data_IF_096489404849
#
_entry.id   IF_096489404849
#
_cell.length_a   1.000
_cell.length_b   1.000
_cell.length_c   1.000
_cell.angle_alpha   90.00
_cell.angle_beta   90.00
_cell.angle_gamma   90.00
#
_symmetry.space_group_name_H-M   'P 1'
#
loop_
_entity.id
_entity.type
_entity.pdbx_description
1 polymer ?
#
# COMPACT_ATOMS: atom_id res chain seq x y z
N UNK A 1 -3.44 -18.16 -2.91
CA UNK A 1 -2.21 -17.28 -2.54
C UNK A 1 -2.68 -15.69 -2.55
N UNK A 2 -2.46 -15.40 -1.33
CA UNK A 2 -2.03 -13.95 -1.08
C UNK A 2 -0.39 -13.64 -1.38
N UNK A 3 -0.66 -12.84 -2.44
CA UNK A 3 0.61 -12.27 -2.95
C UNK A 3 0.80 -10.97 -1.87
N UNK A 4 1.90 -10.78 -1.15
CA UNK A 4 2.09 -9.65 -0.24
C UNK A 4 3.11 -8.78 -0.96
N UNK A 5 3.91 -9.15 -1.66
CA UNK A 5 4.87 -8.68 -2.76
C UNK A 5 5.08 -8.96 -4.15
N UNK A 6 5.17 -8.56 -4.87
CA UNK A 6 5.44 -8.14 -6.71
C UNK A 6 6.05 -7.22 -7.00
N UNK A 7 6.91 -8.24 -7.60
CA UNK A 7 8.04 -6.78 -8.11
C UNK A 7 8.40 -7.43 -9.75
N UNK A 8 8.71 -6.87 -10.62
CA UNK A 8 8.63 -6.91 -11.98
C UNK A 8 10.47 -7.19 -11.64
N UNK A 9 11.26 -6.23 -11.02
CA UNK A 9 13.02 -6.67 -11.08
C UNK A 9 12.76 -7.43 -9.69
N UNK A 10 14.20 -7.68 -9.54
CA UNK A 10 14.69 -8.26 -8.40
C UNK A 10 14.35 -6.90 -6.95
N UNK A 11 13.73 -7.35 -6.10
CA UNK A 11 13.00 -6.60 -5.02
C UNK A 11 14.54 -6.53 -3.85
N UNK A 12 15.28 -5.27 -5.06
CA UNK A 12 16.21 -4.61 -3.60
C UNK A 12 15.10 -3.76 -2.90
N UNK A 13 14.18 -4.42 -2.16
CA UNK A 13 13.55 -3.74 -1.08
C UNK A 13 14.41 -3.50 -0.47
N UNK A 14 15.02 -1.87 -0.61
CA UNK A 14 16.59 -1.69 -0.19
C UNK A 14 16.87 -1.63 0.95
N UNK A 15 18.09 -2.40 1.37
CA UNK A 15 18.92 -2.05 2.42
C UNK A 15 17.92 -2.86 3.85
N UNK A 16 16.84 -3.00 3.89
CA UNK A 16 16.60 -3.03 4.82
C UNK A 16 15.43 -4.00 5.31
N UNK A 17 14.86 -4.44 6.49
CA UNK A 17 13.58 -5.29 6.48
C UNK A 17 12.22 -5.24 6.09
N UNK A 18 11.86 -5.88 5.40
CA UNK A 18 10.03 -6.21 5.50
C UNK A 18 9.83 -6.82 6.24
N UNK A 19 8.94 -7.33 6.48
CA UNK A 19 7.80 -8.29 6.81
C UNK A 19 6.88 -8.14 6.35
N UNK A 20 6.10 -9.64 5.92
CA UNK A 20 4.60 -9.79 5.36
C UNK A 20 4.37 -10.68 6.43
N UNK A 21 2.91 -10.51 6.75
CA UNK A 21 2.32 -11.20 7.57
C UNK A 21 0.73 -11.85 6.84
N UNK A 22 0.47 -13.15 7.20
CA UNK A 22 -1.06 -13.66 6.76
C UNK A 22 -1.74 -13.13 8.04
N UNK A 23 -2.85 -12.97 7.71
CA UNK A 23 -4.07 -12.67 8.54
C UNK A 23 -4.65 -14.01 8.79
N UNK A 24 -4.61 -14.44 10.72
CA UNK A 24 -5.03 -15.72 10.91
C UNK A 24 -6.73 -15.76 10.12
N UNK A 25 -7.01 -16.89 9.38
CA UNK A 25 -8.66 -17.03 9.14
C UNK A 25 -9.80 -16.52 10.46
N UNK A 26 -10.61 -15.87 10.37
CA UNK A 26 -11.47 -15.40 11.14
C UNK A 26 -11.10 -14.25 12.68
N UNK A 27 -10.29 -13.90 12.30
CA UNK A 27 -9.58 -12.25 12.45
C UNK A 27 -9.70 -11.03 11.87
N UNK A 28 -10.67 -10.47 12.85
CA UNK A 28 -10.67 -8.64 11.89
C UNK A 28 -9.20 -8.19 11.97
N UNK A 29 -9.03 -7.68 11.03
CA UNK A 29 -7.89 -6.79 10.51
C UNK A 29 -7.26 -5.55 12.20
N UNK A 30 -8.25 -5.18 12.30
CA UNK A 30 -8.72 -4.44 13.69
C UNK A 30 -7.93 -4.58 14.54
N UNK A 31 -8.19 -6.46 14.88
CA UNK A 31 -7.82 -6.71 16.23
C UNK A 31 -6.15 -7.56 16.23
N UNK A 32 -5.31 -7.26 14.80
CA UNK A 32 -4.61 -7.52 15.01
C UNK A 32 -3.20 -6.39 15.73
N UNK A 33 -2.75 -6.45 16.72
CA UNK A 33 -1.56 -5.35 17.03
C UNK A 33 -0.45 -5.64 16.18
N UNK A 34 0.72 -4.60 16.30
CA UNK A 34 1.53 -4.99 15.89
C UNK A 34 2.67 -6.02 16.82
N UNK A 35 2.28 -6.28 17.94
CA UNK A 35 2.56 -6.94 19.00
C UNK A 35 2.35 -8.46 18.45
N UNK A 36 1.19 -8.55 18.18
CA UNK A 36 0.76 -9.68 17.85
C UNK A 36 1.60 -10.38 16.39
N UNK A 37 1.56 -9.41 15.72
CA UNK A 37 2.45 -9.80 14.26
C UNK A 37 3.67 -10.28 14.54
N UNK A 38 4.05 -9.34 15.27
CA UNK A 38 5.59 -9.81 15.35
C UNK A 38 5.71 -11.19 16.12
N UNK A 39 4.66 -11.29 17.42
CA UNK A 39 4.88 -12.70 18.07
C UNK A 39 4.71 -14.04 17.26
N UNK A 40 5.90 -14.56 16.72
CA UNK A 40 6.25 -15.62 15.88
C UNK A 40 5.14 -17.23 17.09
N UNK A 41 4.51 -16.82 17.94
CA UNK A 41 3.76 -17.74 19.08
C UNK A 41 2.95 -18.26 18.03
N UNK A 42 2.95 -19.65 17.62
CA UNK A 42 1.80 -20.35 17.01
C UNK A 42 0.52 -20.16 17.76
N UNK A 43 0.62 -19.82 18.85
CA UNK A 43 -1.41 -19.90 19.79
C UNK A 43 -1.43 -18.21 19.06
N UNK A 44 -0.91 -17.83 18.96
CA UNK A 44 -1.20 -16.20 18.10
C UNK A 44 -1.89 -16.18 16.88
N UNK A 45 -1.40 -17.12 15.87
CA UNK A 45 -1.44 -17.55 14.62
C UNK A 45 -1.34 -16.25 13.91
N UNK A 46 -1.10 -15.32 13.74
CA UNK A 46 -0.22 -14.29 13.17
C UNK A 46 1.26 -15.15 12.54
N UNK A 47 1.02 -15.11 11.26
CA UNK A 47 2.21 -16.01 10.51
C UNK A 47 2.83 -15.05 10.14
N UNK A 48 4.39 -14.56 10.33
CA UNK A 48 5.06 -14.30 9.60
C UNK A 48 5.73 -14.87 8.30
N UNK A 49 5.55 -14.79 7.42
CA UNK A 49 5.74 -14.98 6.00
C UNK A 49 6.76 -15.44 5.35
N UNK A 50 7.12 -13.87 5.08
CA UNK A 50 8.53 -13.60 4.54
C UNK A 50 8.96 -12.62 5.20
N UNK A 51 10.44 -12.57 5.45
CA UNK A 51 11.06 -11.18 5.67
C UNK A 51 12.92 -11.83 5.57
N UNK A 52 13.43 -10.40 5.13
CA UNK A 52 14.93 -10.67 4.34
C UNK A 52 15.85 -11.51 5.41
N UNK A 53 15.82 -11.78 6.58
CA UNK A 53 16.47 -12.48 7.77
C UNK A 53 16.20 -14.24 7.51
N UNK A 54 15.07 -14.21 6.97
CA UNK A 54 15.02 -15.68 7.03
C UNK A 54 14.21 -16.48 5.77
N UNK A 55 14.23 -15.22 4.84
CA UNK A 55 13.66 -15.94 3.15
C UNK A 55 12.55 -15.49 2.81
N UNK A 56 12.21 -15.71 1.55
CA UNK A 56 10.84 -14.75 0.94
C UNK A 56 10.01 -16.60 0.82
N UNK A 57 9.03 -16.37 1.13
CA UNK A 57 7.96 -17.31 1.18
C UNK A 57 7.22 -17.26 -0.11
N UNK A 58 6.15 -18.04 -0.32
CA UNK A 58 5.35 -18.40 -1.19
C UNK A 58 3.99 -16.83 -1.76
N UNK A 59 4.54 -15.67 -0.91
CA UNK A 59 3.44 -14.79 -0.61
C UNK A 59 4.66 -13.25 -1.92
N UNK A 60 5.47 -13.96 -1.92
CA UNK A 60 6.18 -12.74 -2.16
C UNK A 60 7.51 -13.43 -3.85
N UNK A 61 7.14 -12.54 -5.27
CA UNK A 61 7.38 -12.30 -6.39
C UNK A 61 8.15 -11.71 -6.80
N UNK A 62 9.39 -12.35 -7.25
CA UNK A 62 9.97 -11.32 -8.12
C UNK A 62 10.54 -11.68 -9.60
N UNK A 63 11.13 -10.92 -9.72
CA UNK A 63 11.37 -10.91 -11.20
C UNK A 63 9.96 -11.11 -12.23
N UNK A 64 9.22 -10.97 -12.18
CA UNK A 64 7.89 -10.66 -13.06
C UNK A 64 8.18 -9.89 -14.02
N UNK A 65 8.44 -10.85 -15.45
CA UNK A 65 8.75 -10.06 -16.53
C UNK A 65 7.42 -9.57 -17.45
N UNK A 66 6.08 -9.65 -17.10
CA UNK A 66 5.28 -8.77 -17.53
C UNK A 66 4.67 -7.87 -16.98
N UNK A 67 5.64 -7.58 -15.16
CA UNK A 67 5.24 -6.08 -14.46
C UNK A 67 6.38 -5.45 -15.11
N UNK A 68 7.24 -5.84 -14.96
CA UNK A 68 8.74 -5.73 -15.52
C UNK A 68 8.28 -4.50 -16.94
N UNK A 69 7.55 -4.96 -17.69
CA UNK A 69 7.56 -4.47 -18.89
C UNK A 69 6.18 -3.35 -18.84
N UNK A 70 5.33 -3.80 -18.00
CA UNK A 70 3.66 -2.64 -17.56
C UNK A 70 4.46 -1.55 -17.87
N UNK A 71 3.70 -0.36 -18.49
CA UNK A 71 3.91 0.86 -18.17
C UNK A 71 3.16 1.42 -16.81
N UNK A 72 3.37 2.48 -16.25
CA UNK A 72 2.04 3.27 -14.98
C UNK A 72 1.06 2.90 -15.59
N UNK A 73 0.56 3.33 -16.63
CA UNK A 73 -0.96 3.54 -17.51
C UNK A 73 -1.34 1.86 -17.47
N UNK A 74 -0.49 1.19 -17.25
CA UNK A 74 -1.11 -0.69 -17.62
C UNK A 74 -0.85 -0.81 -16.36
N UNK A 75 -0.06 -0.71 -15.01
CA UNK A 75 -0.58 -0.89 -14.16
C UNK A 75 -1.82 -0.21 -12.97
N UNK A 76 -1.85 0.98 -13.33
CA UNK A 76 -3.04 1.72 -13.01
C UNK A 76 -4.43 1.05 -13.67
N UNK A 77 -4.31 0.90 -14.63
CA UNK A 77 -5.75 0.22 -15.36
C UNK A 77 -5.98 -1.37 -14.76
N UNK A 78 -5.22 -2.07 -13.88
CA UNK A 78 -4.97 -3.23 -13.47
C UNK A 78 -5.91 -3.02 -11.92
N UNK A 79 -6.02 -1.87 -11.56
CA UNK A 79 -6.67 -1.44 -10.14
C UNK A 79 -7.54 -0.44 -10.23
N UNK A 80 -7.46 0.31 -11.23
CA UNK A 80 -8.39 1.73 -11.65
C UNK A 80 -9.21 1.74 -12.69
N UNK A 81 -10.82 1.64 -12.58
CA UNK A 81 -11.37 2.04 -13.85
C UNK A 81 -11.66 3.10 -14.91
N UNK A 82 -11.40 4.26 -14.20
CA UNK A 82 -11.04 5.00 -14.94
C UNK A 82 -9.67 5.59 -14.91
N UNK A 83 -9.30 6.79 -16.16
CA UNK A 83 -8.13 6.89 -16.16
C UNK A 83 -7.54 8.22 -14.79
N UNK A 84 -6.28 8.50 -14.76
CA UNK A 84 -5.22 8.88 -13.69
C UNK A 84 -6.28 10.46 -13.58
N UNK A 85 -6.20 11.13 -14.83
CA UNK A 85 -6.95 12.01 -15.12
C UNK A 85 -8.43 12.58 -14.79
N UNK A 86 -8.88 11.32 -15.04
CA UNK A 86 -10.47 11.47 -14.64
C UNK A 86 -11.14 11.26 -13.57
N UNK A 87 -10.31 10.36 -13.04
CA UNK A 87 -10.21 10.32 -11.35
C UNK A 87 -9.91 11.19 -10.50
N UNK A 88 -8.71 12.10 -10.96
CA UNK A 88 -8.25 13.48 -10.43
C UNK A 88 -9.26 14.78 -10.54
N UNK A 89 -10.24 14.17 -11.98
CA UNK A 89 -11.12 15.50 -12.12
C UNK A 89 -11.91 15.44 -11.38
N UNK A 90 -12.25 14.31 -10.86
CA UNK A 90 -13.21 13.75 -10.32
C UNK A 90 -13.64 14.55 -8.74
N UNK A 91 -12.38 14.25 -8.23
CA UNK A 91 -12.18 14.56 -6.76
C UNK A 91 -12.59 16.22 -6.36
N UNK A 92 -13.09 16.26 -5.21
CA UNK A 92 -13.41 17.12 -4.73
C UNK A 92 -11.87 18.54 -4.07
N UNK A 93 -11.78 19.30 -4.22
CA UNK A 93 -10.83 19.97 -3.95
C UNK A 93 -10.11 19.76 -2.14
N UNK A 94 -11.09 19.45 -1.16
CA UNK A 94 -10.56 19.15 -0.27
C UNK A 94 -10.00 17.98 -0.15
N UNK A 95 -10.03 17.18 -1.16
CA UNK A 95 -9.13 15.75 -1.32
C UNK A 95 -7.74 16.22 -2.18
N UNK A 96 -7.72 16.95 -2.74
CA UNK A 96 -6.46 17.29 -3.56
C UNK A 96 -5.63 17.69 -2.52
N UNK A 97 -4.48 17.16 -2.05
CA UNK A 97 -3.30 17.87 -2.01
C UNK A 97 -2.24 17.94 -2.91
N UNK A 98 -1.40 19.60 -2.78
CA UNK A 98 -0.04 20.03 -3.01
C UNK A 98 0.41 18.87 -3.37
N UNK A 99 1.56 18.70 -4.01
CA UNK A 99 2.92 17.71 -3.81
C UNK A 99 3.71 17.96 -2.29
N UNK A 100 4.17 17.54 -1.91
CA UNK A 100 5.04 17.45 -0.12
C UNK A 100 4.09 17.90 0.14
N UNK A 101 2.85 17.96 0.75
CA UNK A 101 1.31 18.14 1.28
C UNK A 101 1.69 16.74 2.72
N UNK A 102 1.42 17.44 3.57
CA UNK A 102 0.74 16.65 5.03
C UNK A 102 -0.22 15.33 4.63
N UNK A 103 -0.29 14.69 4.51
CA UNK A 103 -1.79 13.98 4.79
C UNK A 103 -2.18 14.11 6.07
N UNK A 104 -3.60 14.64 6.26
CA UNK A 104 -3.90 14.92 8.07
C UNK A 104 -4.01 13.71 8.45
N UNK A 105 -3.66 13.38 9.82
CA UNK A 105 -3.84 12.57 10.94
C UNK A 105 -5.26 11.85 10.59
N UNK A 106 -6.06 10.62 10.85
CA UNK A 106 -7.39 10.58 10.93
C UNK A 106 -8.04 10.50 9.38
N UNK A 107 -7.30 10.49 8.47
CA UNK A 107 -7.92 10.94 7.01
C UNK A 107 -8.26 10.18 6.70
N UNK A 108 -9.48 9.45 5.72
CA UNK A 108 -10.21 8.42 5.56
C UNK A 108 -10.63 8.51 4.44
N UNK A 109 -10.89 7.49 3.46
CA UNK A 109 -11.68 7.78 2.03
C UNK A 109 -10.06 8.46 0.90
N UNK A 110 -10.68 8.58 -0.04
CA UNK A 110 -9.38 9.26 -0.96
C UNK A 110 -9.47 10.31 -1.21
N UNK A 111 -7.91 10.33 -1.39
CA UNK A 111 -6.86 11.26 -1.64
C UNK A 111 -6.01 11.62 -2.58
N UNK A 112 -6.00 12.41 -3.67
CA UNK A 112 -5.14 13.11 -4.70
C UNK A 112 -3.78 13.54 -3.94
N UNK A 113 -2.65 13.47 -3.94
CA UNK A 113 -1.68 14.22 -3.40
C UNK A 113 -0.75 14.60 -4.98
N UNK A 114 -0.62 15.75 -5.41
CA UNK A 114 0.59 16.34 -6.80
C UNK A 114 -0.85 16.82 -7.44
N UNK A 115 0.03 16.94 -8.97
CA UNK A 115 -1.11 17.44 -9.85
C UNK A 115 -1.46 16.24 -10.43
N UNK A 116 -2.33 16.68 -11.75
CA UNK A 116 -3.23 15.50 -12.35
C UNK A 116 -1.84 15.48 -13.99
N UNK A 117 -0.80 16.15 -13.94
CA UNK A 117 0.73 15.95 -14.81
C UNK A 117 1.39 15.09 -14.50
N UNK A 118 2.64 15.39 -14.93
CA UNK A 118 3.71 14.20 -14.93
C UNK A 118 4.05 14.22 -13.37
N UNK A 119 4.43 13.01 -13.00
CA UNK A 119 4.77 12.77 -11.48
C UNK A 119 5.74 13.99 -11.21
N UNK A 120 5.47 14.41 -9.77
CA UNK A 120 5.96 15.80 -8.72
C UNK A 120 7.33 14.84 -8.79
N UNK A 121 8.62 15.58 -8.72
CA UNK A 121 10.31 15.53 -8.22
C UNK A 121 10.00 15.93 -6.82
N UNK A 122 8.82 16.36 -5.93
CA UNK A 122 8.48 16.71 -4.74
C UNK A 122 8.19 15.82 -3.67
N UNK A 123 8.46 15.24 -3.22
CA UNK A 123 8.70 13.43 -2.09
C UNK A 123 7.50 14.48 -1.16
N UNK A 124 6.87 13.91 -1.44
CA UNK A 124 5.68 13.28 -0.37
C UNK A 124 5.85 12.78 1.00
N UNK A 125 5.86 13.23 2.51
CA UNK A 125 6.19 12.47 3.11
C UNK A 125 5.21 12.28 4.44
N UNK A 126 5.09 11.01 4.44
CA UNK A 126 3.75 10.55 5.84
C UNK A 126 4.67 10.49 7.03
N UNK A 127 4.76 10.74 8.16
CA UNK A 127 5.48 10.73 9.03
C UNK A 127 5.09 10.45 10.42
N UNK A 128 4.69 9.43 10.87
CA UNK A 128 3.58 9.01 11.71
C UNK A 128 2.22 9.13 12.03
N UNK A 129 1.65 9.09 13.22
CA UNK A 129 -0.16 9.13 12.83
C UNK A 129 -0.86 7.71 12.49
N UNK A 130 -2.18 8.04 12.43
CA UNK A 130 -2.53 6.84 11.45
C UNK A 130 -3.55 7.30 10.37
N UNK A 131 -3.55 6.50 9.33
CA UNK A 131 -5.07 7.10 8.10
C UNK A 131 -5.33 6.31 7.87
N UNK A 132 -6.60 6.49 7.89
CA UNK A 132 -7.74 5.60 7.29
C UNK A 132 -8.22 4.35 8.32
N UNK A 133 -9.17 3.90 8.82
CA UNK A 133 -9.50 2.45 9.39
C UNK A 133 -10.23 1.39 8.97
N UNK A 134 -10.83 0.33 9.67
CA UNK A 134 -10.97 -0.61 8.98
C UNK A 134 -13.14 -0.11 8.53
N UNK A 135 -13.25 0.64 8.91
CA UNK A 135 -14.78 0.78 8.41
C UNK A 135 -14.18 2.13 7.45
N UNK A 136 -13.53 2.80 7.22
CA UNK A 136 -13.18 3.85 6.62
C UNK A 136 -12.05 4.08 5.96
N UNK A 137 -11.77 3.08 5.34
CA UNK A 137 -9.98 2.65 4.76
C UNK A 137 -9.80 3.58 3.99
N UNK A 138 -8.45 4.33 3.98
CA UNK A 138 -7.92 5.34 3.08
C UNK A 138 -7.48 4.77 1.59
N UNK A 139 -7.73 5.69 0.69
CA UNK A 139 -6.90 5.53 -0.78
C UNK A 139 -5.95 6.52 -0.97
N UNK A 140 -5.30 5.92 -0.93
CA UNK A 140 -3.78 7.49 -0.97
C UNK A 140 -3.27 7.09 -2.76
N UNK A 141 -3.44 8.29 -3.12
CA UNK A 141 -2.73 8.44 -4.50
C UNK A 141 -1.98 9.81 -4.71
N UNK A 142 -0.83 9.11 -4.97
CA UNK A 142 0.36 10.08 -4.67
C UNK A 142 1.12 10.11 -6.08
N UNK A 143 0.83 11.18 -7.02
CA UNK A 143 1.32 11.55 -8.18
C UNK A 143 3.04 11.94 -7.61
N UNK A 144 3.90 11.40 -7.59
CA UNK A 144 5.38 11.76 -7.38
C UNK A 144 5.49 10.18 -6.37
N UNK A 145 6.90 10.87 -6.04
CA UNK A 145 7.79 10.02 -4.44
C UNK A 145 6.78 9.94 -3.36
N UNK A 146 6.72 9.23 -2.85
CA UNK A 146 6.59 8.93 -1.45
C UNK A 146 7.40 8.37 0.04
N UNK A 147 7.73 8.71 1.02
CA UNK A 147 8.19 8.62 2.03
C UNK A 147 7.49 8.40 3.36
N UNK A 148 7.40 7.22 3.67
CA UNK A 148 6.48 6.69 4.93
C UNK A 148 7.75 6.21 5.77
N UNK A 149 7.68 6.91 7.13
CA UNK A 149 8.15 7.69 8.19
C UNK A 149 7.64 7.33 9.60
N UNK A 150 8.43 7.11 10.68
CA UNK A 150 7.97 6.46 11.75
C UNK A 150 7.55 5.33 12.23
N UNK A 151 6.50 5.35 12.85
CA UNK A 151 4.99 4.42 13.51
C UNK A 151 4.24 4.62 12.83
N UNK A 152 4.09 5.07 11.69
CA UNK A 152 3.12 5.01 11.22
C UNK A 152 1.99 4.04 10.80
N UNK A 153 0.74 3.84 10.80
CA UNK A 153 -0.47 2.96 10.34
C UNK A 153 -1.02 3.62 9.52
N UNK A 154 -1.33 2.90 8.71
CA UNK A 154 -1.95 2.89 7.34
C UNK A 154 -3.22 2.24 7.02
N UNK A 155 -4.34 1.65 6.82
CA UNK A 155 -5.12 1.24 6.63
C UNK A 155 -5.72 1.39 5.37
N UNK A 156 -5.79 0.75 4.64
CA UNK A 156 -6.39 0.56 3.12
C UNK A 156 -5.18 0.84 1.75
N UNK A 157 -4.71 1.76 0.50
CA UNK A 157 -4.79 1.67 -0.49
C UNK A 157 -3.77 2.80 -0.30
N UNK A 158 -2.55 2.37 -0.48
CA UNK A 158 -1.78 3.54 -1.51
C UNK A 158 -1.09 3.05 -3.12
N UNK A 159 -1.39 4.25 -4.04
CA UNK A 159 -0.90 3.97 -4.76
C UNK A 159 0.11 5.16 -5.26
N UNK A 160 1.51 4.83 -5.79
CA UNK A 160 2.70 5.42 -5.79
C UNK A 160 3.19 5.66 -7.42
N UNK A 161 2.81 6.68 -8.17
CA UNK A 161 3.85 6.87 -9.74
C UNK A 161 4.99 6.98 -9.34
N UNK A 162 5.90 7.58 -8.31
CA UNK A 162 7.30 7.33 -8.72
C UNK A 162 7.63 6.32 -7.38
N UNK A 163 8.71 6.60 -6.77
CA UNK A 163 9.43 6.16 -5.60
C UNK A 163 9.02 5.79 -4.75
N UNK A 164 8.89 4.40 -4.12
CA UNK A 164 8.71 4.31 -2.80
C UNK A 164 9.66 4.05 -1.49
N UNK A 165 9.50 5.50 -0.74
CA UNK A 165 10.83 5.33 0.66
C UNK A 165 10.04 4.53 1.77
N UNK A 166 10.95 3.79 2.43
CA UNK A 166 10.02 3.70 4.06
C UNK A 166 11.87 4.03 4.77
N UNK A 167 10.66 4.50 5.73
CA UNK A 167 12.20 4.82 7.16
C UNK A 167 11.19 4.87 8.76
N UNK A 168 11.78 4.03 9.27
CA UNK A 168 10.85 3.87 10.70
C UNK A 168 10.26 2.54 10.47
N UNK A 169 9.57 1.98 11.20
CA UNK A 169 8.95 1.16 11.38
C UNK A 169 7.04 1.22 11.02
N UNK A 170 6.90 1.39 10.05
CA UNK A 170 5.44 1.78 9.70
C UNK A 170 4.68 0.84 9.31
N UNK A 171 3.32 0.73 9.66
CA UNK A 171 2.31 -0.65 9.48
C UNK A 171 1.50 -0.60 8.30
N UNK A 172 1.10 -1.05 7.36
CA UNK A 172 0.29 -1.45 6.31
C UNK A 172 -0.70 -2.34 6.51
N UNK A 173 -1.48 -1.67 6.84
CA UNK A 173 -2.66 -2.89 6.60
C UNK A 173 -3.66 -2.77 5.14
N UNK A 174 -3.23 -3.44 4.45
CA UNK A 174 -3.88 -3.19 2.83
C UNK A 174 -3.31 -3.54 2.15
N UNK A 175 -3.27 -2.58 1.14
CA UNK A 175 -2.02 -2.95 -0.40
C UNK A 175 -1.61 -1.91 -0.68
N UNK A 176 -0.29 -1.80 -0.88
CA UNK A 176 0.79 -0.85 -1.67
C UNK A 176 1.04 -1.35 -3.01
N UNK A 177 0.80 -0.18 -3.87
CA UNK A 177 0.97 -0.35 -5.22
C UNK A 177 2.36 0.76 -5.86
N UNK A 178 3.40 0.99 -6.23
CA UNK A 178 4.32 1.44 -6.97
C UNK A 178 4.94 1.27 -8.59
N UNK A 179 4.44 2.41 -9.24
CA UNK A 179 4.95 2.22 -10.98
C UNK A 179 6.49 2.30 -10.68
N UNK A 180 7.44 2.97 -9.74
CA UNK A 180 8.59 2.98 -10.06
C UNK A 180 9.85 2.01 -9.28
N UNK A 181 9.05 1.09 -8.25
CA UNK A 181 9.19 0.14 -7.34
C UNK A 181 9.81 0.49 -5.95
N UNK A 182 9.87 0.30 -4.99
CA UNK A 182 10.71 0.77 -3.84
C UNK A 182 12.06 0.76 -3.77
N UNK A 183 12.19 1.96 -3.46
CA UNK A 183 13.63 2.45 -3.11
C UNK A 183 14.12 2.49 -2.03
N UNK A 184 15.16 3.25 -1.51
CA UNK A 184 16.39 3.08 -0.06
C UNK A 184 15.55 3.84 0.95
N UNK A 185 15.40 2.90 2.28
CA UNK A 185 15.38 3.22 2.59
C UNK A 185 15.11 2.64 4.15
N UNK A 186 15.42 3.31 5.51
CA UNK A 186 16.35 2.51 6.42
C UNK A 186 15.54 2.03 7.31
N UNK A 187 14.19 1.50 7.17
CA UNK A 187 13.03 1.27 7.78
C UNK A 187 12.60 0.00 7.59
N UNK A 188 11.83 -0.75 8.21
CA UNK A 188 10.99 -1.91 8.12
C UNK A 188 9.86 -1.92 7.89
N UNK A 189 9.74 -1.96 6.91
CA UNK A 189 7.77 -1.87 6.78
C UNK A 189 7.36 -3.73 6.88
N UNK A 190 5.87 -3.49 7.82
CA UNK A 190 5.28 -4.08 8.31
C UNK A 190 3.71 -4.41 7.05
N UNK A 191 3.94 -5.11 6.41
CA UNK A 191 2.58 -5.08 5.59
C UNK A 191 2.02 -5.91 5.65
N UNK A 192 0.56 -6.19 6.44
CA UNK A 192 -0.95 -7.09 6.77
C UNK A 192 -1.65 -6.88 5.06
N UNK A 193 -1.59 -7.89 4.51
CA UNK A 193 -2.22 -8.03 3.54
C UNK A 193 -3.90 -8.30 4.04
N UNK A 194 -4.67 -7.05 3.91
CA UNK A 194 -6.10 -6.98 3.83
C UNK A 194 -6.91 -6.38 2.72
N UNK A 195 -7.75 -7.41 2.13
CA UNK A 195 -8.53 -7.08 1.17
C UNK A 195 -9.85 -6.00 1.31
N UNK A 196 -10.28 -5.45 0.35
CA UNK A 196 -11.57 -4.92 0.78
C UNK A 196 -12.49 -5.83 0.62
N UNK A 197 -13.77 -5.01 1.10
CA UNK A 197 -15.09 -6.15 1.45
C UNK A 197 -14.80 -7.53 2.03
N UNK A 198 -16.21 -7.97 2.04
CA UNK A 198 -16.21 -9.49 3.06
C UNK A 198 -15.61 -9.16 4.47
N UNK A 199 -14.62 -10.25 4.92
CA UNK A 199 -13.86 -10.18 6.16
C UNK A 199 -12.60 -9.07 5.97
N UNK A 200 -12.53 -8.62 5.00
CA UNK A 200 -11.38 -7.29 5.18
C UNK A 200 -11.69 -6.17 5.53
N UNK A 201 -10.90 -4.82 5.11
CA UNK A 201 -11.47 -3.85 5.14
C UNK A 201 -12.89 -3.01 4.72
N UNK A 202 -13.09 -2.07 4.71
CA UNK A 202 -14.87 -1.70 4.39
C UNK A 202 -13.92 -1.14 3.28
N UNK A 203 -15.08 -1.19 1.75
CA UNK A 203 -15.51 -0.73 0.85
C UNK A 203 -14.75 0.26 1.08
N UNK A 204 -13.45 1.41 0.59
CA UNK A 204 -13.49 2.70 0.56
C UNK A 204 -14.23 3.55 -0.29
N UNK A 205 -15.14 4.61 0.48
CA UNK A 205 -16.29 5.69 0.45
C UNK A 205 -15.45 6.81 -0.59
N UNK A 206 -15.62 5.59 -1.99
CA UNK A 206 -14.39 6.83 -3.44
C UNK A 206 -15.82 7.13 -3.66
N UNK A 207 -15.78 8.68 -4.31
CA UNK A 207 -16.67 9.19 -4.74
C UNK A 207 -16.88 9.29 -6.19
N UNK A 208 -17.85 8.82 -6.83
CA UNK A 208 -18.20 8.41 -8.43
C UNK A 208 -16.93 6.84 -8.71
N UNK A 209 -17.83 6.27 -8.67
CA UNK A 209 -17.63 4.85 -9.62
C UNK A 209 -16.40 4.56 -10.30
N UNK A 210 -15.25 4.77 -9.13
CA UNK A 210 -14.06 3.81 -9.39
C UNK A 210 -14.21 2.53 -8.36
N UNK A 211 -14.41 1.64 -9.19
CA UNK A 211 -14.04 0.76 -8.35
C UNK A 211 -12.66 0.27 -8.08
N UNK A 212 -12.32 0.05 -7.34
CA UNK A 212 -10.79 -0.26 -6.77
C UNK A 212 -11.51 -1.99 -6.85
N UNK A 213 -11.08 -2.60 -7.91
CA UNK A 213 -10.69 -3.83 -8.09
C UNK A 213 -9.82 -4.39 -6.84
N UNK A 214 -10.62 -5.26 -5.81
CA UNK A 214 -9.56 -5.25 -4.76
C UNK A 214 -9.43 -7.09 -5.45
N UNK A 215 -7.96 -6.71 -5.10
CA UNK A 215 -6.74 -8.20 -5.78
C UNK A 215 -7.80 -9.49 -6.30
N UNK A 216 -8.19 -9.03 -7.12
CA UNK A 216 -8.97 -10.48 -7.64
C UNK A 216 -7.47 -11.08 -8.64
N UNK A 217 -6.55 -11.21 -7.92
CA UNK A 217 -5.51 -11.88 -8.92
C UNK A 217 -6.31 -13.47 -8.86
N UNK A 218 -6.79 -13.99 -10.00
CA UNK A 218 -6.85 -14.70 -10.65
C UNK A 218 -5.57 -15.83 -11.02
N UNK A 219 -5.27 -16.81 -10.83
CA UNK A 219 -4.14 -17.47 -11.21
C UNK A 219 -4.71 -17.87 -12.45
N UNK A 220 -4.18 -17.61 -13.40
CA UNK A 220 -3.86 -18.37 -14.97
C UNK A 220 -3.56 -19.71 -15.05
#
# INVERSE_FOLDING_TARGET
>A
TNISIWAGESAAIAGNAFATYLRPTGIAVSDLTKAELLDNDPANNSQLVSNRNSGFGIDVVFGDQSLANATGDDLWGAFFNPTKVELYDTLPLSRKLSSGASVPSGATGQYWIGDNGAPSTTQTTINGGTIGDIDDPAVLIVNGDLKISGNTVITGLIYVTGELSITGTPTIRGSVISENGPNSGNGTLNLIYAPFGGDGLANPNITNSASVIPGSWRDW
#
